data_IF_724516582771
#
_entry.id   IF_724516582771
#
_cell.length_a   1.000
_cell.length_b   1.000
_cell.length_c   1.000
_cell.angle_alpha   90.00
_cell.angle_beta   90.00
_cell.angle_gamma   90.00
#
_symmetry.space_group_name_H-M   'P 1'
#
loop_
_entity.id
_entity.type
_entity.pdbx_description
1 polymer ?
#
# COMPACT_ATOMS: atom_id res chain seq x y z
N UNK A 1 3.19 12.33 -9.41
CA UNK A 1 2.12 12.20 -9.50
C UNK A 1 0.98 11.21 -9.67
N UNK A 2 1.53 10.20 -10.77
CA UNK A 2 1.42 8.75 -10.59
C UNK A 2 1.20 7.86 -9.02
N UNK A 3 1.91 8.28 -8.19
CA UNK A 3 2.03 7.42 -6.74
C UNK A 3 1.07 8.05 -6.34
N UNK A 4 0.65 9.59 -6.54
CA UNK A 4 -0.52 10.23 -5.54
C UNK A 4 -1.62 9.62 -6.15
N UNK A 5 -1.84 9.56 -7.15
CA UNK A 5 -2.80 9.07 -7.82
C UNK A 5 -3.04 7.69 -7.36
N UNK A 6 -2.30 6.46 -7.26
CA UNK A 6 -1.76 4.98 -6.58
C UNK A 6 -2.67 5.37 -5.13
N UNK A 7 -1.70 6.06 -4.22
CA UNK A 7 -2.42 6.33 -3.42
C UNK A 7 -4.43 6.76 -2.57
N UNK A 8 -4.56 7.59 -3.53
CA UNK A 8 -5.72 8.01 -3.47
C UNK A 8 -6.60 6.65 -4.13
N UNK A 9 -6.30 5.96 -4.77
CA UNK A 9 -7.33 4.59 -5.28
C UNK A 9 -7.17 3.74 -4.36
N UNK A 10 -5.92 3.28 -3.97
CA UNK A 10 -5.54 2.51 -2.38
C UNK A 10 -6.79 3.15 -1.28
N UNK A 11 -6.43 4.19 -1.09
CA UNK A 11 -7.53 4.33 0.50
C UNK A 11 -9.33 4.54 0.09
N UNK A 12 -9.24 5.03 -1.30
CA UNK A 12 -11.08 4.75 -1.54
C UNK A 12 -11.64 3.30 -1.74
N UNK A 13 -10.40 2.24 -2.36
CA UNK A 13 -10.71 1.32 -2.32
C UNK A 13 -10.87 -0.01 -0.78
N UNK A 14 -9.73 0.11 -0.31
CA UNK A 14 -9.54 -0.31 0.73
C UNK A 14 -10.23 -0.15 2.16
N UNK A 15 -11.09 1.14 1.88
CA UNK A 15 -11.75 1.44 3.00
C UNK A 15 -11.24 1.76 4.60
N UNK A 16 -10.06 1.77 4.43
CA UNK A 16 -9.46 1.89 5.36
C UNK A 16 -9.09 3.26 6.55
N UNK A 17 -9.62 3.98 5.60
CA UNK A 17 -9.96 5.41 6.54
C UNK A 17 -11.35 5.72 6.12
N UNK A 18 -12.34 5.96 7.49
CA UNK A 18 -13.47 6.17 7.19
C UNK A 18 -13.50 7.84 6.50
N UNK A 19 -12.46 8.53 6.43
CA UNK A 19 -12.58 9.93 5.66
C UNK A 19 -11.15 9.86 4.76
N UNK A 20 -11.49 9.50 3.74
CA UNK A 20 -10.49 9.34 2.70
C UNK A 20 -9.40 11.00 2.71
N UNK A 21 -8.38 11.28 2.19
CA UNK A 21 -8.13 12.35 2.08
C UNK A 21 -9.08 13.25 0.49
N UNK A 22 -8.73 14.25 0.52
CA UNK A 22 -9.16 15.35 -0.86
C UNK A 22 -7.80 15.01 -1.91
N UNK A 23 -7.85 15.23 -3.20
CA UNK A 23 -6.89 15.22 -3.97
C UNK A 23 -6.03 17.16 -3.30
N UNK A 24 -7.22 18.03 -2.87
CA UNK A 24 -6.07 18.91 -1.83
C UNK A 24 -5.41 18.97 -1.31
N UNK A 25 -6.37 18.13 -0.18
CA UNK A 25 -5.06 17.47 0.91
C UNK A 25 -3.35 17.21 0.48
N UNK A 26 -3.58 16.41 -0.81
CA UNK A 26 -2.34 15.64 -1.29
C UNK A 26 -1.79 16.94 -1.93
N UNK A 27 -2.35 17.60 -2.30
CA UNK A 27 -1.68 19.15 -3.05
C UNK A 27 -0.69 19.24 -2.15
N UNK A 28 -1.61 19.97 -1.05
CA UNK A 28 -0.84 20.72 0.56
C UNK A 28 0.63 20.06 0.74
N UNK A 29 0.12 18.66 0.59
CA UNK A 29 1.20 17.57 1.28
C UNK A 29 2.34 17.49 0.38
N UNK A 30 2.13 18.05 -0.99
CA UNK A 30 3.31 18.24 -2.33
C UNK A 30 3.26 19.12 -3.02
N UNK A 31 3.03 20.32 -2.18
CA UNK A 31 3.09 21.88 -3.06
C UNK A 31 4.20 22.02 -3.29
N UNK A 32 5.58 21.27 -2.87
CA UNK A 32 6.83 21.56 -3.09
C UNK A 32 6.93 21.28 -4.64
N UNK A 33 6.91 19.98 -4.58
CA UNK A 33 6.67 19.07 -5.87
C UNK A 33 5.49 19.11 -7.08
N UNK A 34 4.56 19.61 -6.79
CA UNK A 34 3.60 19.84 -8.07
C UNK A 34 2.83 20.90 -7.81
N UNK A 35 2.83 21.55 -9.13
CA UNK A 35 2.02 23.10 -9.08
C UNK A 35 0.04 22.45 -9.58
N UNK A 36 -0.82 23.51 -9.19
CA UNK A 36 -2.30 23.18 -9.43
C UNK A 36 -2.28 22.70 -10.73
N UNK A 37 -1.57 23.33 -11.94
CA UNK A 37 -2.27 22.52 -12.65
C UNK A 37 -2.44 21.27 -13.42
N UNK A 38 -2.09 20.54 -12.23
CA UNK A 38 -1.57 19.08 -12.22
C UNK A 38 -2.89 18.16 -11.63
N UNK A 39 -3.95 19.15 -10.79
CA UNK A 39 -4.62 18.80 -10.36
C UNK A 39 -6.05 18.15 -11.44
N UNK A 40 -6.17 18.51 -12.55
CA UNK A 40 -6.65 17.79 -13.21
C UNK A 40 -6.42 16.75 -13.69
N UNK A 41 -5.01 16.46 -14.38
CA UNK A 41 -4.85 15.75 -14.66
C UNK A 41 -4.80 14.13 -13.74
N UNK A 42 -4.26 14.86 -12.18
CA UNK A 42 -5.06 13.46 -11.50
C UNK A 42 -6.16 12.60 -11.28
N UNK A 43 -6.98 13.93 -11.46
CA UNK A 43 -9.14 13.41 -11.30
C UNK A 43 -8.84 12.86 -12.74
N UNK A 44 -8.40 13.07 -14.18
CA UNK A 44 -8.25 12.45 -15.03
C UNK A 44 -8.08 10.85 -15.16
N UNK A 45 -6.94 10.75 -14.63
CA UNK A 45 -6.16 9.47 -14.25
C UNK A 45 -7.09 8.30 -13.21
N UNK A 46 -7.40 9.29 -12.53
CA UNK A 46 -8.54 8.29 -11.30
C UNK A 46 -9.90 7.81 -12.06
N UNK A 47 -10.31 8.49 -13.20
CA UNK A 47 -11.18 8.05 -13.60
C UNK A 47 -10.99 6.83 -14.67
N UNK A 48 -9.60 6.67 -15.04
CA UNK A 48 -9.70 5.89 -16.11
C UNK A 48 -9.34 5.00 -15.96
N UNK A 49 -8.55 4.35 -14.33
CA UNK A 49 -8.58 3.12 -13.35
C UNK A 49 -9.06 2.19 -13.25
N UNK A 50 -9.64 1.25 -13.81
CA UNK A 50 -10.80 0.35 -13.47
C UNK A 50 -10.26 -0.65 -11.82
N UNK A 51 -11.09 0.02 -11.17
CA UNK A 51 -11.82 -0.52 -10.02
C UNK A 51 -11.87 -1.47 -9.58
N UNK A 52 -12.27 -2.59 -10.74
CA UNK A 52 -12.35 -3.85 -10.70
C UNK A 52 -10.69 -4.65 -10.09
N UNK A 53 -9.46 -4.33 -10.60
CA UNK A 53 -8.52 -5.32 -10.82
C UNK A 53 -7.94 -4.58 -9.42
N UNK A 54 -8.24 -4.18 -8.05
CA UNK A 54 -7.98 -3.62 -7.06
C UNK A 54 -7.61 -4.72 -5.99
N UNK A 55 -7.97 -5.77 -6.19
CA UNK A 55 -8.14 -7.23 -5.19
C UNK A 55 -7.24 -7.45 -5.39
N UNK A 56 -5.38 -7.12 -4.88
CA UNK A 56 -3.95 -7.46 -4.52
C UNK A 56 -4.29 -7.43 -3.06
N UNK A 57 -3.82 -9.59 -2.74
CA UNK A 57 -3.47 -9.36 -1.26
C UNK A 57 -2.19 -8.91 -1.25
N UNK A 58 -2.18 -8.60 0.15
CA UNK A 58 -0.47 -7.78 0.13
C UNK A 58 -0.59 -8.64 1.32
N UNK A 59 1.29 -8.90 1.60
CA UNK A 59 1.89 -9.14 2.47
C UNK A 59 1.29 -9.50 3.76
N UNK A 60 1.06 -8.19 4.23
CA UNK A 60 0.30 -7.88 5.29
C UNK A 60 -0.75 -8.77 6.07
N UNK A 61 -1.98 -8.51 5.19
CA UNK A 61 -3.31 -9.45 5.09
C UNK A 61 -2.49 -11.39 5.37
N UNK A 62 -1.38 -11.43 4.91
CA UNK A 62 -0.89 -12.81 4.72
C UNK A 62 -0.21 -12.89 6.01
N UNK A 63 0.55 -12.28 6.74
CA UNK A 63 1.13 -12.14 7.92
C UNK A 63 0.35 -11.93 9.22
N UNK A 64 -1.18 -11.64 8.51
CA UNK A 64 -2.09 -11.59 9.98
C UNK A 64 -2.98 -12.68 10.12
N UNK A 65 -3.01 -13.46 8.81
CA UNK A 65 -3.08 -14.97 8.90
C UNK A 65 -2.00 -15.55 10.27
N UNK A 66 -0.95 -15.77 9.40
CA UNK A 66 0.10 -16.64 10.14
C UNK A 66 0.31 -16.09 11.73
N UNK A 67 -0.52 -15.30 12.06
CA UNK A 67 0.01 -14.52 13.82
C UNK A 67 -0.83 -15.44 14.18
N UNK A 68 -2.28 -15.52 13.32
CA UNK A 68 -3.57 -15.82 14.37
C UNK A 68 -3.38 -17.44 14.09
N UNK A 69 -3.07 -18.32 13.61
CA UNK A 69 -2.52 -19.89 13.90
C UNK A 69 -1.64 -20.07 14.33
N UNK A 70 -0.29 -19.26 14.32
CA UNK A 70 0.99 -19.52 14.71
C UNK A 70 1.25 -18.86 16.02
N UNK A 71 -0.45 -18.40 16.67
CA UNK A 71 -0.38 -17.55 17.92
C UNK A 71 0.93 -16.67 17.96
N UNK A 72 1.46 -16.35 17.18
CA UNK A 72 2.82 -14.81 17.09
C UNK A 72 3.30 -14.06 18.10
N UNK A 73 4.23 -14.13 18.93
CA UNK A 73 4.37 -12.83 20.07
C UNK A 73 4.52 -11.82 19.20
N UNK A 74 3.59 -10.68 20.05
CA UNK A 74 3.99 -9.18 19.12
C UNK A 74 5.48 -8.54 18.33
N UNK A 75 6.40 -9.14 19.02
CA UNK A 75 8.08 -8.89 18.91
C UNK A 75 7.79 -9.22 17.48
N UNK A 76 7.59 -10.96 17.43
CA UNK A 76 8.33 -11.25 16.27
C UNK A 76 7.09 -10.98 15.20
N UNK A 77 5.88 -10.74 15.06
CA UNK A 77 4.88 -9.88 14.44
C UNK A 77 5.08 -8.72 13.56
N UNK A 78 5.76 -7.66 14.90
CA UNK A 78 6.05 -6.62 14.96
C UNK A 78 7.06 -7.13 13.56
N UNK A 79 8.32 -7.44 13.79
CA UNK A 79 9.54 -7.51 12.81
C UNK A 79 9.79 -8.10 11.55
N UNK A 80 8.31 -9.18 11.37
CA UNK A 80 8.08 -9.42 10.40
C UNK A 80 7.32 -8.29 9.56
N UNK A 81 6.49 -7.96 10.10
CA UNK A 81 6.04 -6.45 9.77
C UNK A 81 6.55 -5.58 8.49
N UNK A 82 7.71 -5.41 9.38
CA UNK A 82 8.76 -4.49 9.38
C UNK A 82 9.87 -4.69 8.19
N UNK A 83 10.36 -5.87 8.27
CA UNK A 83 11.05 -6.71 6.73
C UNK A 83 9.67 -6.94 5.80
N UNK A 84 8.61 -7.16 5.77
CA UNK A 84 7.39 -6.99 4.71
C UNK A 84 7.64 -5.62 4.47
N UNK A 85 7.47 -4.64 5.32
CA UNK A 85 7.61 -3.01 4.70
C UNK A 85 8.89 -2.67 3.68
N UNK A 86 9.64 -3.15 3.98
CA UNK A 86 11.15 -2.85 3.91
C UNK A 86 11.16 -3.34 2.33
N UNK A 87 10.44 -4.73 1.85
CA UNK A 87 10.34 -5.02 0.31
C UNK A 87 10.08 -4.07 -0.34
N UNK A 88 8.63 -3.31 -0.40
CA UNK A 88 8.06 -2.48 -0.99
C UNK A 88 9.39 -1.59 -1.71
N UNK A 89 9.87 -0.88 -1.02
CA UNK A 89 11.15 0.12 -1.59
C UNK A 89 11.94 -0.48 -2.57
N UNK A 90 11.98 -1.84 -2.62
CA UNK A 90 13.42 -2.54 -3.36
C UNK A 90 12.38 -3.25 -5.06
N UNK A 91 13.39 -2.72 -5.72
CA UNK A 91 12.40 -2.76 -7.15
C UNK A 91 12.35 -4.70 -7.52
N UNK A 92 13.20 -5.35 -6.35
CA UNK A 92 13.68 -6.71 -6.95
C UNK A 92 12.40 -8.12 -6.59
N UNK A 93 11.74 -7.30 -5.48
CA UNK A 93 10.64 -8.00 -4.97
C UNK A 93 9.09 -7.51 -5.47
N UNK A 94 9.09 -6.77 -6.93
CA UNK A 94 8.20 -6.58 -7.58
C UNK A 94 7.37 -7.75 -7.95
N UNK A 95 7.88 -8.65 -8.62
CA UNK A 95 7.85 -9.85 -9.28
C UNK A 95 7.46 -10.88 -8.08
N UNK A 96 8.03 -10.81 -6.71
CA UNK A 96 7.35 -11.72 -5.59
C UNK A 96 5.59 -11.83 -5.56
N UNK A 97 5.53 -13.31 -5.58
CA UNK A 97 3.74 -13.16 -4.80
C UNK A 97 4.09 -12.81 -3.24
N UNK A 98 3.09 -11.83 -3.14
CA UNK A 98 2.57 -11.32 -1.55
C UNK A 98 2.88 -12.43 -0.63
N UNK A 99 2.46 -13.65 -0.91
CA UNK A 99 2.61 -14.65 -0.09
C UNK A 99 4.25 -15.05 0.17
N UNK A 100 4.91 -15.16 -0.80
CA UNK A 100 6.37 -15.42 -0.30
C UNK A 100 7.49 -14.31 0.57
N UNK A 101 6.78 -13.26 0.12
CA UNK A 101 7.21 -11.81 0.67
C UNK A 101 6.99 -12.48 2.68
N UNK A 102 5.50 -12.31 2.36
CA UNK A 102 4.62 -13.16 3.86
C UNK A 102 5.63 -13.86 4.06
N UNK A 103 5.73 -15.27 4.34
CA UNK A 103 6.57 -16.43 4.24
C UNK A 103 8.19 -15.80 4.41
N UNK A 104 8.82 -15.36 3.87
CA UNK A 104 10.39 -15.09 3.92
C UNK A 104 10.57 -14.42 5.47
N UNK A 105 10.00 -13.01 5.48
CA UNK A 105 9.73 -12.08 6.42
C UNK A 105 9.30 -12.75 8.01
N UNK A 106 8.76 -13.63 7.52
CA UNK A 106 7.92 -14.40 9.19
C UNK A 106 8.98 -15.63 9.30
N UNK A 107 9.51 -16.13 8.21
CA UNK A 107 10.91 -16.92 8.61
C UNK A 107 12.20 -16.53 9.12
N UNK A 108 12.29 -15.33 8.90
CA UNK A 108 13.85 -14.46 9.54
C UNK A 108 12.97 -13.78 10.56
N UNK A 109 12.37 -13.85 10.81
CA UNK A 109 11.64 -13.02 12.23
C UNK A 109 12.23 -13.95 13.85
#
# INVERSE_FOLDING_TARGET
ILGAVAFLLAVEHKGVIHRPPSVFNLYYLYSIYYEQSNIPLIQEQLLEIPKHRLEVLSPFYILRRIATIDRLSPHIHTFARYLAASTVLNERFISMKPSQVAAASYFLS
#
